data_IF_911588829175
#
_entry.id   IF_911588829175
#
_cell.length_a   1.000
_cell.length_b   1.000
_cell.length_c   1.000
_cell.angle_alpha   90.00
_cell.angle_beta   90.00
_cell.angle_gamma   90.00
#
_symmetry.space_group_name_H-M   'P 1'
#
loop_
_entity.id
_entity.type
_entity.pdbx_description
1 polymer ?
#
# COMPACT_ATOMS: atom_id res chain seq x y z
N UNK A 1 56.22 66.84 -1.70
CA UNK A 1 55.30 67.02 -2.58
C UNK A 1 53.72 67.32 -2.85
N UNK A 2 53.41 68.06 -1.89
CA UNK A 2 52.15 68.77 -2.21
C UNK A 2 50.76 67.81 -2.20
N UNK A 3 50.28 67.96 -1.53
CA UNK A 3 48.69 68.95 -1.31
C UNK A 3 47.66 68.31 -1.69
N UNK A 4 46.74 68.10 -1.39
CA UNK A 4 45.32 68.38 -0.93
C UNK A 4 44.25 68.47 -1.25
N UNK A 5 43.14 68.37 -1.34
CA UNK A 5 41.85 69.09 -1.32
C UNK A 5 40.61 68.34 -0.62
N UNK A 6 40.17 68.38 0.31
CA UNK A 6 38.52 68.32 1.33
C UNK A 6 37.59 68.69 -0.04
N UNK A 7 36.48 68.43 0.28
CA UNK A 7 35.02 68.21 0.10
C UNK A 7 34.56 67.62 -0.47
N UNK A 8 33.42 67.42 -0.06
CA UNK A 8 32.64 67.96 0.74
C UNK A 8 31.03 67.17 0.84
N UNK A 9 30.61 67.13 2.26
CA UNK A 9 29.47 66.01 2.22
C UNK A 9 28.43 66.54 1.75
N UNK A 10 27.47 65.16 0.70
CA UNK A 10 26.30 65.41 0.17
C UNK A 10 25.47 64.30 0.68
N UNK A 11 24.43 64.79 2.09
CA UNK A 11 23.27 63.76 2.46
C UNK A 11 22.64 63.82 2.10
N UNK A 12 22.33 62.64 0.78
CA UNK A 12 20.88 62.65 0.13
C UNK A 12 20.30 62.04 1.56
N UNK A 13 18.84 62.52 1.99
CA UNK A 13 18.04 62.49 2.78
C UNK A 13 16.69 61.58 1.77
N UNK A 14 16.98 60.12 1.78
CA UNK A 14 15.77 59.73 0.72
C UNK A 14 14.66 59.71 1.63
N UNK A 15 13.48 59.68 1.18
CA UNK A 15 12.32 59.88 2.33
C UNK A 15 11.99 58.93 2.43
N UNK A 16 11.81 59.51 3.30
CA UNK A 16 10.88 58.35 4.84
C UNK A 16 10.22 57.40 4.25
N UNK A 17 9.65 56.36 4.42
CA UNK A 17 8.55 55.27 3.93
C UNK A 17 7.38 56.55 4.99
N UNK A 18 6.14 56.52 4.24
CA UNK A 18 5.20 57.17 5.16
C UNK A 18 4.85 56.26 6.22
N UNK A 19 4.82 56.72 7.39
CA UNK A 19 4.37 56.21 8.86
C UNK A 19 2.73 55.45 8.45
N UNK A 20 3.26 53.79 8.46
CA UNK A 20 2.00 52.83 8.90
C UNK A 20 1.53 51.78 7.50
N UNK A 21 3.16 51.58 6.65
CA UNK A 21 3.08 50.73 6.26
C UNK A 21 3.56 49.12 6.58
N UNK A 22 3.26 47.88 7.12
CA UNK A 22 3.60 47.14 7.44
C UNK A 22 5.31 47.21 7.06
N UNK A 23 5.92 46.52 8.19
CA UNK A 23 7.57 46.29 7.92
C UNK A 23 7.39 44.44 6.76
N UNK A 24 8.54 44.28 5.96
CA UNK A 24 8.50 43.48 5.44
C UNK A 24 8.51 42.31 6.05
N UNK A 25 8.59 42.21 7.40
CA UNK A 25 8.52 40.72 8.08
C UNK A 25 6.90 40.61 8.41
N UNK A 26 6.01 42.07 8.85
CA UNK A 26 4.79 41.81 8.97
C UNK A 26 4.01 41.53 7.83
N UNK A 27 4.78 41.60 6.45
CA UNK A 27 3.99 41.70 5.38
C UNK A 27 4.65 39.86 5.05
N UNK A 28 5.37 39.41 5.40
CA UNK A 28 5.60 37.92 5.24
C UNK A 28 5.40 36.94 6.27
N UNK A 29 4.48 37.50 7.59
CA UNK A 29 4.24 36.95 8.07
C UNK A 29 2.55 36.57 7.78
N UNK A 30 2.34 37.90 7.42
CA UNK A 30 0.66 38.01 6.85
C UNK A 30 0.46 36.88 5.36
N UNK A 31 1.37 37.07 4.29
CA UNK A 31 1.32 35.67 3.48
C UNK A 31 1.26 34.79 4.03
N UNK A 32 2.21 33.90 4.94
CA UNK A 32 2.59 32.77 5.42
C UNK A 32 1.18 32.29 6.43
N UNK A 33 0.85 33.29 7.21
CA UNK A 33 -0.85 32.99 7.74
C UNK A 33 -1.31 32.94 6.95
N UNK A 34 -1.77 33.82 5.57
CA UNK A 34 -2.43 33.14 5.03
C UNK A 34 -2.62 32.09 4.12
N UNK A 35 -1.52 31.49 3.98
CA UNK A 35 -1.26 30.20 3.10
C UNK A 35 -2.03 28.77 3.82
N UNK A 36 -0.93 29.45 5.63
CA UNK A 36 -1.75 28.10 6.07
C UNK A 36 -3.03 27.86 6.73
N UNK A 37 -3.93 29.40 6.50
CA UNK A 37 -5.11 29.42 6.64
C UNK A 37 -6.14 28.21 5.34
N UNK A 38 -5.52 28.98 4.15
CA UNK A 38 -6.37 27.81 3.52
C UNK A 38 -5.88 26.55 3.23
N UNK A 39 -4.67 26.46 3.94
CA UNK A 39 -4.50 24.18 4.35
C UNK A 39 -4.91 23.74 4.92
N UNK A 40 -5.34 24.27 6.41
CA UNK A 40 -5.90 24.42 7.80
C UNK A 40 -7.67 23.68 6.82
N UNK A 41 -7.90 25.03 6.18
CA UNK A 41 -9.16 24.85 5.16
C UNK A 41 -9.32 23.45 4.46
N UNK A 42 -8.21 23.17 4.09
CA UNK A 42 -8.38 22.13 2.67
C UNK A 42 -8.07 20.79 3.85
N UNK A 43 -7.40 20.79 4.38
CA UNK A 43 -7.60 19.90 5.61
C UNK A 43 -8.94 18.88 6.24
N UNK A 44 -9.24 20.12 6.78
CA UNK A 44 -10.65 20.20 7.77
C UNK A 44 -11.67 20.00 6.40
N UNK A 45 -11.90 20.28 5.41
CA UNK A 45 -12.58 19.69 4.29
C UNK A 45 -12.51 18.02 4.11
N UNK A 46 -11.19 17.73 3.59
CA UNK A 46 -10.82 16.08 3.67
C UNK A 46 -11.14 15.48 5.01
N UNK A 47 -11.14 16.42 6.21
CA UNK A 47 -11.86 15.34 7.29
C UNK A 47 -12.89 15.43 7.37
N UNK A 48 -13.78 15.90 7.09
CA UNK A 48 -15.30 16.17 7.45
C UNK A 48 -15.70 14.78 5.96
N UNK A 49 -15.07 14.76 4.64
CA UNK A 49 -15.43 14.04 4.15
C UNK A 49 -15.50 12.82 4.44
N UNK A 50 -14.51 12.10 5.02
CA UNK A 50 -13.55 11.12 5.59
C UNK A 50 -14.57 10.60 7.11
N UNK A 51 -14.82 11.74 7.90
CA UNK A 51 -15.43 11.79 8.68
C UNK A 51 -17.17 10.95 8.34
N UNK A 52 -17.47 11.42 7.42
CA UNK A 52 -18.85 11.34 7.02
C UNK A 52 -19.07 10.08 6.47
N UNK A 53 -17.96 9.57 5.96
CA UNK A 53 -18.28 8.08 5.18
C UNK A 53 -17.45 7.22 6.94
N UNK A 54 -16.62 7.66 7.61
CA UNK A 54 -16.35 6.52 8.57
C UNK A 54 -17.53 6.41 9.46
N UNK A 55 -18.20 7.75 9.73
CA UNK A 55 -19.39 7.40 11.06
C UNK A 55 -18.82 7.21 12.44
N UNK A 56 -18.39 8.31 12.79
CA UNK A 56 -17.60 7.78 14.38
C UNK A 56 -18.45 8.12 15.07
N UNK A 57 -19.99 7.94 15.05
CA UNK A 57 -21.25 8.16 16.17
C UNK A 57 -21.48 6.40 16.03
N UNK A 58 -21.52 5.92 14.80
CA UNK A 58 -21.57 4.44 14.25
C UNK A 58 -20.86 3.44 14.60
N UNK A 59 -19.61 3.76 14.32
CA UNK A 59 -18.15 3.19 15.28
C UNK A 59 -18.24 3.22 16.74
N UNK A 60 -18.41 3.98 17.57
CA UNK A 60 -18.69 4.28 18.90
C UNK A 60 -19.48 3.19 19.43
N UNK A 61 -21.02 3.20 18.93
CA UNK A 61 -21.96 2.07 18.76
C UNK A 61 -21.43 0.42 18.45
N UNK A 62 -20.46 0.49 17.73
CA UNK A 62 -20.25 -0.82 17.45
C UNK A 62 -18.91 -1.01 17.99
N UNK A 63 -18.22 -0.28 18.90
CA UNK A 63 -17.29 -0.65 20.10
C UNK A 63 -18.18 -0.97 21.15
N UNK A 64 -19.49 -0.54 21.69
CA UNK A 64 -20.07 -0.70 22.66
C UNK A 64 -20.60 -2.11 22.42
N UNK A 65 -21.01 -2.29 21.47
CA UNK A 65 -21.57 -3.73 21.14
C UNK A 65 -21.08 -4.48 21.02
N UNK A 66 -19.53 -4.88 20.56
CA UNK A 66 -18.37 -5.56 20.50
C UNK A 66 -18.02 -5.81 22.49
N UNK A 67 -17.91 -4.65 23.26
CA UNK A 67 -17.14 -4.80 24.19
C UNK A 67 -18.21 -4.95 24.97
N UNK A 68 -19.66 -5.60 24.82
CA UNK A 68 -20.54 -6.22 25.74
C UNK A 68 -20.25 -7.90 25.25
N UNK A 69 -20.11 -8.44 24.00
CA UNK A 69 -19.69 -9.41 23.53
C UNK A 69 -18.35 -9.66 23.73
N UNK A 70 -17.36 -9.07 23.73
CA UNK A 70 -16.11 -9.69 24.93
C UNK A 70 -16.19 -9.52 26.19
N UNK A 71 -17.31 -9.43 26.82
CA UNK A 71 -17.57 -9.29 28.40
C UNK A 71 -18.20 -10.60 28.79
N UNK A 72 -18.83 -11.14 27.59
CA UNK A 72 -19.79 -12.45 27.88
C UNK A 72 -18.69 -13.58 28.61
N UNK A 73 -19.29 -14.11 29.37
CA UNK A 73 -18.33 -14.77 30.37
C UNK A 73 -18.08 -16.52 28.99
N UNK A 74 -19.17 -16.84 28.31
CA UNK A 74 -19.06 -17.93 27.47
C UNK A 74 -18.80 -18.12 26.19
N UNK A 75 -17.86 -16.33 26.22
CA UNK A 75 -17.35 -16.35 24.38
C UNK A 75 -16.00 -17.52 24.73
N UNK A 76 -15.10 -17.46 25.57
CA UNK A 76 -13.81 -17.57 26.37
C UNK A 76 -13.72 -19.25 25.91
N UNK A 77 -14.90 -19.77 26.43
CA UNK A 77 -15.40 -21.55 25.96
C UNK A 77 -14.98 -21.50 24.45
N UNK A 78 -15.15 -21.02 23.41
CA UNK A 78 -14.20 -20.91 22.00
C UNK A 78 -13.79 -19.92 21.62
N UNK A 79 -11.91 -20.32 22.09
CA UNK A 79 -11.05 -19.30 21.54
C UNK A 79 -10.96 -18.85 19.97
N UNK A 80 -11.88 -19.74 18.63
CA UNK A 80 -11.83 -18.33 17.59
C UNK A 80 -13.11 -17.35 17.54
N UNK A 81 -13.75 -17.79 18.35
CA UNK A 81 -14.91 -17.01 18.01
C UNK A 81 -14.75 -15.49 19.46
N UNK A 82 -13.48 -16.16 20.32
CA UNK A 82 -13.05 -14.27 21.36
C UNK A 82 -11.74 -14.08 20.16
N UNK A 83 -11.06 -14.35 19.87
CA UNK A 83 -9.93 -13.86 18.55
C UNK A 83 -11.06 -13.02 17.51
N UNK A 84 -12.04 -13.14 17.13
CA UNK A 84 -12.56 -12.62 15.80
C UNK A 84 -13.23 -11.35 16.57
N UNK A 85 -13.90 -11.45 17.70
CA UNK A 85 -14.58 -10.35 18.55
C UNK A 85 -13.41 -9.20 18.70
N UNK A 86 -12.22 -9.78 19.82
CA UNK A 86 -11.39 -9.21 20.26
C UNK A 86 -10.45 -8.14 19.44
N UNK A 87 -9.92 -8.72 18.21
CA UNK A 87 -9.59 -8.32 17.13
C UNK A 87 -10.66 -7.45 16.15
N UNK A 88 -12.27 -7.75 16.57
CA UNK A 88 -12.84 -6.59 15.80
C UNK A 88 -12.96 -5.06 16.64
N UNK A 89 -12.81 -5.51 17.71
CA UNK A 89 -12.87 -4.56 18.94
C UNK A 89 -11.77 -3.65 18.92
N UNK A 90 -10.47 -4.08 19.18
CA UNK A 90 -9.17 -3.70 18.96
C UNK A 90 -9.02 -2.84 17.27
N UNK A 91 -9.58 -3.50 16.73
CA UNK A 91 -9.50 -2.34 15.08
C UNK A 91 -10.52 -1.29 15.37
N UNK A 92 -12.16 -1.25 15.80
CA UNK A 92 -12.83 -0.27 16.02
C UNK A 92 -12.31 0.84 16.44
N UNK A 93 -11.88 0.64 17.61
CA UNK A 93 -11.33 1.34 18.43
C UNK A 93 -10.28 2.03 18.02
N UNK A 94 -9.34 1.48 17.30
CA UNK A 94 -8.06 2.22 16.85
C UNK A 94 -8.31 2.93 15.47
N UNK A 95 -9.29 2.31 14.78
CA UNK A 95 -10.24 3.30 14.21
C UNK A 95 -10.78 4.85 14.92
N UNK A 96 -11.47 4.29 15.69
CA UNK A 96 -12.22 5.45 16.18
C UNK A 96 -11.20 6.94 16.25
N UNK A 97 -9.78 6.08 17.60
CA UNK A 97 -9.16 7.02 17.72
C UNK A 97 -8.43 7.74 17.10
N UNK A 98 -7.97 7.22 15.75
CA UNK A 98 -7.62 7.68 14.67
C UNK A 98 -8.15 8.99 13.82
N UNK A 99 -9.36 8.59 13.96
CA UNK A 99 -10.12 9.62 13.48
C UNK A 99 -10.14 11.17 14.46
N UNK A 100 -10.94 10.85 15.64
CA UNK A 100 -10.98 11.87 16.50
C UNK A 100 -9.55 12.28 17.14
N UNK A 101 -7.95 11.59 17.04
CA UNK A 101 -7.22 12.62 17.10
C UNK A 101 -6.91 13.15 16.01
N UNK A 102 -6.62 12.68 15.14
CA UNK A 102 -7.03 14.07 13.91
C UNK A 102 -7.49 15.33 13.99
N UNK A 103 -8.74 14.96 14.23
CA UNK A 103 -9.66 16.08 14.34
C UNK A 103 -9.10 17.06 15.25
N UNK A 104 -8.66 16.61 16.87
CA UNK A 104 -8.17 17.61 17.65
C UNK A 104 -6.67 17.57 17.27
N UNK A 105 -5.86 17.15 16.33
CA UNK A 105 -4.62 17.76 15.92
C UNK A 105 -4.71 18.99 14.74
N UNK A 106 -6.06 18.92 14.28
CA UNK A 106 -6.05 20.07 13.45
C UNK A 106 -6.70 21.37 13.76
N UNK A 107 -7.54 20.76 14.78
CA UNK A 107 -7.93 22.02 15.93
C UNK A 107 -6.71 22.67 16.69
N UNK A 108 -5.79 21.72 17.21
CA UNK A 108 -4.63 22.58 17.77
C UNK A 108 -3.66 23.19 16.77
N UNK A 109 -3.11 22.50 15.92
CA UNK A 109 -2.60 23.40 14.63
C UNK A 109 -3.46 25.08 14.00
N UNK A 110 -4.59 24.81 14.39
CA UNK A 110 -5.16 26.26 13.87
C UNK A 110 -5.18 27.16 15.57
N UNK A 111 -5.33 26.53 16.29
CA UNK A 111 -4.64 27.61 17.86
C UNK A 111 -3.11 28.14 17.66
N UNK A 112 -2.30 27.04 17.41
CA UNK A 112 -0.97 27.33 17.03
C UNK A 112 -0.75 28.63 16.05
N UNK A 113 -1.79 28.33 14.87
CA UNK A 113 -1.30 29.62 13.90
C UNK A 113 -2.03 30.68 14.06
N UNK A 114 -2.95 30.87 14.70
CA UNK A 114 -3.56 32.28 15.63
C UNK A 114 -3.08 32.73 16.57
N UNK A 115 -2.07 31.95 17.80
CA UNK A 115 -1.16 32.09 18.93
C UNK A 115 0.34 32.64 17.90
N UNK A 116 0.41 32.29 16.91
CA UNK A 116 2.02 32.74 16.07
C UNK A 116 1.92 34.19 15.74
N UNK A 117 0.25 34.34 15.20
CA UNK A 117 -0.23 35.81 15.05
C UNK A 117 -0.50 36.41 16.06
N UNK A 118 -0.43 36.99 17.24
CA UNK A 118 -0.77 37.24 18.05
C UNK A 118 1.07 37.42 18.39
N UNK A 119 2.25 36.92 18.52
CA UNK A 119 3.31 36.96 18.94
C UNK A 119 4.52 37.47 17.93
N UNK A 120 5.20 38.31 18.32
CA UNK A 120 6.39 39.06 17.53
C UNK A 120 7.47 38.34 17.76
N UNK A 121 8.53 38.42 16.51
CA UNK A 121 9.95 38.23 16.82
C UNK A 121 10.47 36.22 16.80
N UNK A 122 11.37 36.21 17.16
CA UNK A 122 11.90 34.56 17.06
C UNK A 122 10.89 33.97 17.75
N UNK A 123 9.89 34.40 18.55
CA UNK A 123 9.54 33.14 19.24
C UNK A 123 8.08 32.71 18.13
N UNK A 124 7.29 33.81 17.39
CA UNK A 124 6.32 33.44 16.27
C UNK A 124 7.22 32.50 14.96
N UNK A 125 8.43 32.80 14.81
CA UNK A 125 9.00 32.08 13.96
C UNK A 125 9.17 30.41 14.56
N UNK A 126 9.65 30.08 15.48
CA UNK A 126 9.15 28.85 15.93
C UNK A 126 8.41 28.58 16.30
N UNK A 127 6.82 29.02 16.77
CA UNK A 127 5.39 28.49 16.88
C UNK A 127 5.06 28.12 15.38
N UNK A 128 5.62 28.80 14.30
CA UNK A 128 5.51 28.69 12.73
C UNK A 128 6.00 27.51 12.16
N UNK A 129 7.14 27.59 12.83
CA UNK A 129 8.00 26.04 12.36
C UNK A 129 7.56 24.59 12.60
N UNK A 130 6.95 25.02 13.92
CA UNK A 130 6.73 23.26 14.61
C UNK A 130 4.95 23.73 14.14
N UNK A 131 4.39 24.77 13.86
CA UNK A 131 2.90 24.56 12.76
C UNK A 131 3.25 24.39 11.49
N UNK A 132 4.52 24.17 10.69
CA UNK A 132 4.91 23.69 9.35
C UNK A 132 5.29 22.78 9.69
N UNK A 133 5.61 21.99 10.38
CA UNK A 133 6.16 20.47 10.65
C UNK A 133 4.73 19.29 10.70
N UNK A 134 4.13 20.03 11.87
CA UNK A 134 2.44 19.38 11.92
C UNK A 134 2.02 19.70 10.93
N UNK A 135 1.67 20.72 10.40
CA UNK A 135 0.63 20.25 8.72
C UNK A 135 0.89 19.27 7.98
N UNK A 136 2.17 19.21 7.72
CA UNK A 136 3.03 18.50 6.68
C UNK A 136 2.64 16.62 7.67
N UNK A 137 2.70 16.52 8.74
CA UNK A 137 2.42 15.53 9.49
C UNK A 137 0.85 15.12 9.33
N UNK A 138 0.11 16.00 9.50
CA UNK A 138 -1.14 16.12 9.77
C UNK A 138 -1.96 15.66 8.08
N UNK A 139 -1.53 16.53 7.18
CA UNK A 139 -1.21 16.02 5.81
C UNK A 139 -1.02 14.97 5.63
N UNK A 140 -0.08 14.30 5.80
CA UNK A 140 0.36 12.69 5.55
C UNK A 140 -0.74 11.89 6.12
N UNK A 141 -0.89 11.85 7.51
CA UNK A 141 -2.24 11.05 8.59
C UNK A 141 -3.22 10.88 7.50
N UNK A 142 -3.52 12.35 7.22
CA UNK A 142 -4.83 12.25 6.16
C UNK A 142 -5.32 11.99 5.45
N UNK A 143 -4.09 11.67 4.27
CA UNK A 143 -4.20 11.20 3.38
C UNK A 143 -4.04 9.71 3.59
N UNK A 144 -3.34 8.68 4.62
CA UNK A 144 -3.10 7.80 4.43
C UNK A 144 -5.04 6.81 4.99
N UNK A 145 -5.73 7.97 5.85
CA UNK A 145 -6.56 7.90 6.19
C UNK A 145 -7.73 7.93 5.57
N UNK A 146 -7.47 8.84 4.21
CA UNK A 146 -8.50 8.52 3.09
C UNK A 146 -8.18 7.43 2.11
N UNK A 147 -7.24 7.01 1.90
CA UNK A 147 -6.92 5.57 1.29
C UNK A 147 -7.65 4.65 2.16
N UNK A 148 -6.85 4.28 3.24
CA UNK A 148 -8.19 3.47 3.81
C UNK A 148 -9.54 3.66 3.60
N UNK A 149 -10.44 4.88 3.97
CA UNK A 149 -11.82 5.28 3.63
C UNK A 149 -12.29 4.13 2.54
N UNK A 150 -11.78 4.52 1.31
CA UNK A 150 -11.43 4.05 0.13
C UNK A 150 -11.38 2.49 -0.07
N UNK A 151 -10.67 1.92 1.10
CA UNK A 151 -10.38 0.25 1.22
C UNK A 151 -12.02 -0.31 2.04
N UNK A 152 -13.28 -0.35 1.19
CA UNK A 152 -14.03 -0.49 1.89
C UNK A 152 -14.71 -2.09 1.49
N UNK A 153 -14.46 -2.54 0.96
CA UNK A 153 -14.24 -4.10 0.55
C UNK A 153 -14.41 -4.68 1.13
N UNK A 154 -15.18 -5.85 1.48
CA UNK A 154 -15.43 -6.92 2.91
C UNK A 154 -13.94 -7.83 2.92
N UNK A 155 -13.12 -7.77 2.01
CA UNK A 155 -11.96 -8.76 2.25
C UNK A 155 -10.50 -7.54 2.53
N UNK A 156 -10.64 -6.24 1.70
CA UNK A 156 -9.96 -4.97 1.88
C UNK A 156 -8.87 -5.11 3.42
N UNK A 157 -9.55 -5.17 4.50
CA UNK A 157 -8.96 -5.20 6.05
C UNK A 157 -7.99 -6.59 6.27
N UNK A 158 -8.31 -7.40 5.29
CA UNK A 158 -6.82 -8.66 5.43
C UNK A 158 -5.45 -8.61 5.02
N UNK A 159 -4.78 -9.64 5.79
CA UNK A 159 -3.42 -9.94 4.94
C UNK A 159 -3.24 -10.35 3.59
N UNK A 160 -2.33 -9.81 2.53
CA UNK A 160 -1.75 -10.01 1.44
C UNK A 160 -1.59 -11.72 1.28
N UNK A 161 -1.75 -12.51 0.14
CA UNK A 161 -0.61 -13.48 -0.26
C UNK A 161 -0.88 -12.73 -1.81
N UNK A 162 0.90 -12.74 -1.85
CA UNK A 162 1.27 -11.86 -3.30
C UNK A 162 1.77 -13.02 -4.52
N UNK A 163 1.23 -13.56 -5.25
CA UNK A 163 2.44 -14.83 -5.81
C UNK A 163 2.74 -13.86 -7.44
N UNK A 164 3.95 -13.47 -7.63
CA UNK A 164 4.72 -13.10 -8.76
C UNK A 164 5.22 -14.48 -9.66
N UNK A 165 5.17 -14.28 -10.93
CA UNK A 165 5.63 -15.35 -11.73
C UNK A 165 6.57 -14.37 -13.02
N UNK A 166 7.55 -14.79 -13.43
CA UNK A 166 8.44 -14.74 -14.79
C UNK A 166 7.25 -15.08 -15.82
N UNK A 167 6.90 -14.03 -16.65
CA UNK A 167 6.25 -14.33 -18.13
C UNK A 167 7.96 -14.38 -19.43
N UNK A 168 7.01 -14.06 -20.30
CA UNK A 168 7.85 -13.53 -21.57
C UNK A 168 8.71 -12.98 -21.50
N UNK A 169 10.00 -13.19 -21.68
CA UNK A 169 11.24 -12.39 -22.03
C UNK A 169 12.34 -13.66 -21.22
N UNK A 170 12.19 -15.08 -21.26
CA UNK A 170 13.24 -15.85 -20.72
C UNK A 170 13.82 -15.57 -19.62
N UNK A 171 15.43 -15.75 -19.50
CA UNK A 171 15.94 -15.69 -18.21
C UNK A 171 15.90 -13.76 -17.47
N UNK A 172 15.80 -12.95 -18.68
CA UNK A 172 15.31 -11.67 -18.33
C UNK A 172 13.49 -11.22 -17.46
N UNK A 173 13.07 -12.35 -17.95
CA UNK A 173 11.61 -12.13 -17.34
C UNK A 173 11.86 -12.69 -15.77
N UNK A 174 13.08 -13.56 -15.21
CA UNK A 174 13.09 -14.80 -13.78
C UNK A 174 13.34 -13.10 -13.24
N UNK A 175 14.83 -12.79 -13.71
CA UNK A 175 15.45 -11.74 -13.29
C UNK A 175 14.87 -10.56 -12.55
N UNK A 176 13.42 -10.04 -13.67
CA UNK A 176 12.78 -9.07 -13.32
C UNK A 176 11.74 -9.74 -12.28
N UNK A 177 11.05 -10.66 -12.03
CA UNK A 177 10.52 -11.35 -11.11
C UNK A 177 10.90 -11.39 -9.99
N UNK A 178 12.14 -11.77 -9.56
CA UNK A 178 13.39 -11.57 -8.17
C UNK A 178 13.29 -9.66 -7.97
N UNK A 179 13.70 -9.18 -8.81
CA UNK A 179 13.13 -7.27 -8.62
C UNK A 179 12.30 -7.29 -8.36
N UNK A 180 10.60 -7.66 -8.60
CA UNK A 180 9.56 -7.38 -8.08
C UNK A 180 9.53 -8.42 -6.79
N UNK A 181 9.94 -8.79 -6.53
CA UNK A 181 10.35 -9.36 -5.12
C UNK A 181 10.75 -8.64 -4.24
N UNK A 182 11.90 -7.60 -4.32
CA UNK A 182 12.76 -7.54 -4.01
C UNK A 182 12.13 -5.88 -3.35
N UNK A 183 11.53 -5.45 -4.58
CA UNK A 183 10.94 -4.25 -4.29
C UNK A 183 9.39 -4.12 -3.51
N UNK A 184 8.62 -5.16 -3.80
CA UNK A 184 7.55 -5.55 -2.51
C UNK A 184 7.99 -5.96 -0.94
N UNK A 185 9.06 -6.82 -1.07
CA UNK A 185 9.98 -6.83 0.36
C UNK A 185 10.76 -5.86 1.38
N UNK A 186 11.20 -4.46 -0.18
CA UNK A 186 11.58 -3.23 0.52
C UNK A 186 10.36 -2.47 1.12
N UNK A 187 9.11 -1.91 -0.10
CA UNK A 187 7.95 -1.47 0.59
C UNK A 187 7.55 -2.03 1.92
N UNK A 188 7.44 -3.45 2.22
CA UNK A 188 6.81 -3.96 3.52
C UNK A 188 8.10 -3.66 4.66
N UNK A 189 9.15 -3.84 4.33
CA UNK A 189 10.02 -3.42 5.35
C UNK A 189 9.94 -1.90 5.49
N UNK A 190 9.64 -0.63 4.70
CA UNK A 190 9.94 0.60 5.00
C UNK A 190 8.28 0.32 5.93
N UNK A 191 6.95 -0.11 6.30
CA UNK A 191 6.14 0.46 6.14
C UNK A 191 6.23 -1.02 7.72
N UNK A 192 7.31 -1.22 8.09
CA UNK A 192 7.84 -2.52 9.25
C UNK A 192 6.01 -3.63 9.23
N UNK A 193 6.17 -3.91 7.63
CA UNK A 193 4.99 -4.88 7.67
C UNK A 193 5.81 -6.44 7.70
N UNK A 194 5.74 -7.68 8.37
CA UNK A 194 5.82 -8.93 8.01
C UNK A 194 6.11 -8.85 7.11
N UNK A 195 6.77 -9.78 6.43
CA UNK A 195 6.89 -10.54 5.06
C UNK A 195 7.14 -12.06 5.52
N UNK A 196 6.26 -13.00 5.36
CA UNK A 196 6.72 -14.65 4.87
C UNK A 196 6.79 -15.25 3.59
N UNK A 197 7.78 -15.82 3.24
CA UNK A 197 8.18 -16.49 1.94
C UNK A 197 7.37 -17.39 2.05
N UNK A 198 6.12 -18.28 1.36
CA UNK A 198 6.07 -19.24 1.18
C UNK A 198 6.43 -20.37 0.61
N UNK A 199 6.69 -20.18 -1.12
CA UNK A 199 6.87 -21.04 -2.13
C UNK A 199 8.05 -20.24 -2.58
N UNK A 200 9.13 -20.67 -3.32
CA UNK A 200 9.87 -19.85 -4.52
C UNK A 200 10.21 -21.22 -5.06
N UNK A 201 10.35 -20.69 -6.35
CA UNK A 201 10.70 -21.30 -7.33
C UNK A 201 11.81 -20.62 -8.21
N UNK A 202 13.06 -21.03 -8.60
CA UNK A 202 14.40 -20.70 -9.22
C UNK A 202 13.98 -20.91 -10.31
N UNK A 203 14.50 -20.00 -11.54
CA UNK A 203 14.96 -20.39 -12.70
C UNK A 203 16.42 -20.94 -13.02
N UNK A 204 16.70 -21.46 -13.90
CA UNK A 204 18.19 -22.36 -14.28
C UNK A 204 19.09 -21.75 -13.90
N UNK A 205 19.14 -20.48 -14.36
CA UNK A 205 20.09 -19.84 -14.69
C UNK A 205 19.92 -18.64 -14.12
N UNK A 206 19.23 -17.83 -13.98
CA UNK A 206 18.85 -16.23 -13.05
C UNK A 206 17.31 -15.61 -12.37
N UNK A 207 17.63 -15.82 -11.48
CA UNK A 207 16.12 -15.42 -11.08
C UNK A 207 14.85 -16.05 -10.55
N UNK A 208 13.90 -15.67 -10.77
CA UNK A 208 12.89 -16.69 -10.27
C UNK A 208 11.47 -17.14 -11.16
N UNK A 209 11.41 -18.55 -11.58
CA UNK A 209 10.49 -18.77 -11.99
C UNK A 209 8.91 -18.23 -11.64
N UNK A 210 8.83 -18.14 -9.61
CA UNK A 210 7.26 -18.15 -9.21
C UNK A 210 7.89 -17.78 -7.37
N UNK A 211 7.42 -16.80 -7.15
CA UNK A 211 7.18 -16.78 -5.56
C UNK A 211 6.06 -16.30 -5.06
N UNK A 212 5.39 -16.98 -4.09
CA UNK A 212 4.35 -16.71 -3.04
C UNK A 212 5.10 -16.18 -1.47
N UNK A 213 4.34 -14.74 -1.52
CA UNK A 213 4.77 -15.04 0.02
C UNK A 213 3.95 -13.85 0.87
N UNK A 214 3.20 -14.00 2.16
CA UNK A 214 2.62 -13.50 3.23
C UNK A 214 2.83 -12.22 3.17
N UNK A 215 2.20 -10.93 3.17
CA UNK A 215 2.04 -9.51 3.77
C UNK A 215 1.60 -9.64 4.73
N UNK A 216 1.85 -9.65 6.60
CA UNK A 216 0.85 -9.30 7.14
C UNK A 216 0.50 -8.39 7.63
N UNK A 217 -0.24 -7.33 7.67
CA UNK A 217 -0.70 -5.95 8.03
C UNK A 217 -2.08 -5.99 7.91
N UNK A 218 -2.49 -4.74 8.68
CA UNK A 218 -3.92 -4.36 8.56
C UNK A 218 -3.69 -3.86 6.69
N UNK A 219 -5.09 -3.74 6.05
CA UNK A 219 -5.69 -4.09 4.89
C UNK A 219 -4.53 -4.06 3.71
N UNK A 220 -3.69 -4.81 4.29
CA UNK A 220 -2.59 -5.87 3.48
C UNK A 220 -3.37 -6.03 1.67
N UNK A 221 -4.13 -6.56 1.80
CA UNK A 221 -5.41 -6.89 0.58
C UNK A 221 -5.15 -5.66 -0.32
N UNK A 222 -6.48 -4.82 0.56
CA UNK A 222 -6.81 -3.51 -0.43
C UNK A 222 -5.64 -2.81 -0.78
N UNK A 223 -4.48 -2.76 -0.27
CA UNK A 223 -3.37 -1.83 -0.46
C UNK A 223 -2.86 -2.61 -1.55
N UNK A 224 -2.30 -3.82 -1.17
CA UNK A 224 -1.91 -4.26 -2.59
C UNK A 224 -2.43 -5.01 -3.76
N UNK A 225 -4.26 -5.04 -3.93
CA UNK A 225 -4.96 -5.76 -4.60
C UNK A 225 -4.90 -4.61 -5.85
N UNK A 226 -4.48 -3.56 -5.65
CA UNK A 226 -4.18 -2.66 -7.19
C UNK A 226 -2.67 -2.77 -7.97
N UNK A 227 -2.08 -3.37 -7.09
CA UNK A 227 -0.89 -4.23 -7.73
C UNK A 227 -0.77 -5.47 -9.26
N UNK A 228 -1.91 -5.84 -8.33
CA UNK A 228 -2.60 -7.08 -9.69
C UNK A 228 -2.23 -6.77 -10.73
N UNK A 229 -1.86 -7.44 -12.07
CA UNK A 229 -1.86 -7.55 -13.37
C UNK A 229 -0.23 -7.42 -13.92
N UNK A 230 -0.09 -7.69 -14.94
CA UNK A 230 1.14 -7.60 -15.96
C UNK A 230 2.14 -6.40 -15.40
N UNK A 231 3.26 -6.63 -15.24
CA UNK A 231 4.42 -5.55 -15.23
C UNK A 231 5.64 -5.60 -16.40
N UNK A 232 6.05 -4.76 -17.05
CA UNK A 232 6.76 -4.95 -17.95
C UNK A 232 8.07 -3.96 -17.75
N UNK A 233 9.24 -4.59 -17.82
CA UNK A 233 10.60 -4.41 -18.15
C UNK A 233 10.58 -3.89 -19.24
N UNK A 234 11.48 -2.99 -19.67
CA UNK A 234 12.17 -2.80 -20.46
C UNK A 234 13.95 -1.84 -20.59
N UNK A 235 14.66 -2.93 -20.67
CA UNK A 235 15.90 -2.36 -20.54
C UNK A 235 17.05 -3.46 -21.24
N UNK A 236 18.41 -2.57 -21.35
CA UNK A 236 19.25 -3.53 -21.74
C UNK A 236 19.52 -4.60 -20.81
N UNK A 237 19.24 -6.03 -21.77
CA UNK A 237 19.44 -7.26 -20.97
C UNK A 237 21.39 -7.57 -20.34
N UNK A 238 21.09 -7.77 -18.82
CA UNK A 238 22.90 -8.27 -19.09
C UNK A 238 23.20 -9.33 -18.78
N UNK A 239 22.27 -10.25 -19.28
CA UNK A 239 22.31 -11.87 -19.78
C UNK A 239 22.00 -11.86 -21.09
N UNK A 240 22.30 -10.66 -22.59
CA UNK A 240 22.80 -10.49 -23.35
C UNK A 240 24.18 -9.61 -24.44
N UNK A 241 25.12 -11.08 -24.22
CA UNK A 241 26.64 -10.48 -24.52
C UNK A 241 26.47 -9.37 -26.09
N UNK A 242 25.39 -9.35 -26.81
CA UNK A 242 24.92 -7.94 -27.50
C UNK A 242 24.80 -6.36 -27.45
N UNK A 243 24.64 -6.58 -25.80
CA UNK A 243 23.85 -5.43 -25.38
C UNK A 243 22.39 -4.74 -25.88
N UNK A 244 21.41 -5.91 -25.83
CA UNK A 244 20.44 -5.34 -27.04
C UNK A 244 19.33 -5.10 -25.71
N UNK A 245 18.72 -4.17 -26.50
CA UNK A 245 17.53 -4.00 -25.33
C UNK A 245 16.62 -5.19 -25.36
N UNK A 246 15.86 -5.61 -24.49
CA UNK A 246 15.19 -6.87 -23.88
C UNK A 246 13.97 -5.75 -23.54
N UNK A 247 12.68 -6.79 -23.73
CA UNK A 247 11.21 -6.60 -23.13
C UNK A 247 10.61 -7.98 -22.49
N UNK A 248 10.82 -8.00 -21.39
CA UNK A 248 10.53 -9.13 -20.22
C UNK A 248 9.08 -8.76 -19.40
N UNK A 249 8.15 -9.86 -18.81
CA UNK A 249 7.04 -9.66 -18.29
C UNK A 249 7.20 -10.20 -17.26
N UNK A 250 6.33 -9.85 -15.98
CA UNK A 250 6.00 -10.68 -14.94
C UNK A 250 4.40 -10.56 -14.67
N UNK A 251 4.38 -11.34 -13.87
CA UNK A 251 2.51 -11.32 -13.57
C UNK A 251 2.47 -11.34 -11.62
N UNK A 252 1.77 -10.27 -11.55
CA UNK A 252 1.44 -9.99 -9.77
C UNK A 252 0.64 -10.59 -9.80
N UNK A 253 0.20 -11.30 -8.97
CA UNK A 253 -1.60 -12.07 -8.29
C UNK A 253 -1.39 -11.62 -6.88
N UNK A 254 -2.36 -11.10 -6.74
CA UNK A 254 -2.88 -10.26 -5.22
C UNK A 254 -3.93 -11.37 -4.90
N UNK A 255 -4.13 -11.82 -3.71
CA UNK A 255 -5.25 -12.33 -3.07
C UNK A 255 -5.69 -12.52 -1.85
N UNK A 256 -6.20 -12.42 -0.81
CA UNK A 256 -6.84 -11.83 0.56
C UNK A 256 -6.16 -13.28 1.36
N UNK A 257 -5.47 -13.18 2.41
CA UNK A 257 -5.24 -14.33 3.35
C UNK A 257 -6.56 -14.44 4.40
N UNK A 258 -6.77 -15.55 4.29
CA UNK A 258 -8.42 -16.11 4.94
C UNK A 258 -7.74 -17.02 6.21
N UNK A 259 -8.17 -16.24 7.00
CA UNK A 259 -8.00 -17.32 8.59
C UNK A 259 -9.06 -18.45 8.37
N UNK A 260 -8.63 -19.42 9.22
CA UNK A 260 -9.05 -20.43 9.81
C UNK A 260 -11.11 -20.60 9.81
N UNK A 261 -11.23 -19.47 9.94
CA UNK A 261 -12.27 -19.00 10.42
C UNK A 261 -13.51 -18.66 9.92
N UNK A 262 -13.26 -17.96 8.41
CA UNK A 262 -13.57 -17.76 6.99
C UNK A 262 -14.01 -19.06 5.99
N UNK A 263 -14.85 -20.15 6.62
CA UNK A 263 -14.57 -21.46 6.21
C UNK A 263 -15.30 -21.38 5.17
N UNK A 264 -14.53 -21.44 3.76
CA UNK A 264 -14.67 -22.56 3.05
C UNK A 264 -15.14 -23.67 2.86
N UNK A 265 -15.50 -24.43 3.50
CA UNK A 265 -15.99 -25.98 3.91
C UNK A 265 -15.45 -26.41 2.38
N UNK A 266 -14.33 -27.22 2.61
CA UNK A 266 -13.33 -28.64 1.24
C UNK A 266 -13.75 -29.68 1.51
N UNK A 267 -14.59 -30.31 1.28
CA UNK A 267 -14.69 -31.66 1.41
C UNK A 267 -13.50 -32.22 1.01
N UNK A 268 -13.12 -33.65 1.76
CA UNK A 268 -11.54 -34.04 1.60
C UNK A 268 -11.96 -34.83 0.13
N UNK A 269 -12.84 -35.15 -0.25
CA UNK A 269 -13.25 -35.55 -1.53
C UNK A 269 -13.32 -34.91 -2.51
N UNK A 270 -13.03 -33.63 -2.40
CA UNK A 270 -12.78 -32.70 -3.26
C UNK A 270 -11.49 -32.19 -3.67
N UNK A 271 -10.46 -32.71 -3.04
CA UNK A 271 -9.04 -32.45 -2.67
C UNK A 271 -8.34 -33.61 -3.55
N UNK A 272 -6.99 -33.76 -4.19
CA UNK A 272 -6.13 -34.40 -4.10
C UNK A 272 -5.10 -34.41 -4.03
N UNK A 273 -4.45 -34.78 -2.78
CA UNK A 273 -2.49 -34.16 -2.25
C UNK A 273 -2.03 -35.43 -2.93
N UNK A 274 -0.72 -34.72 -3.34
CA UNK A 274 0.27 -35.38 -3.78
C UNK A 274 1.25 -34.65 -3.29
N UNK A 275 2.18 -35.34 -2.33
CA UNK A 275 3.12 -35.23 -2.09
C UNK A 275 4.63 -35.63 -2.80
N UNK A 276 5.62 -34.56 -2.66
CA UNK A 276 6.60 -35.11 -3.82
C UNK A 276 8.31 -34.71 -2.55
N UNK A 277 9.14 -34.38 -3.57
CA UNK A 277 10.35 -34.47 -2.91
C UNK A 277 10.24 -32.45 -3.31
N UNK A 278 10.98 -31.78 -2.04
CA UNK A 278 11.30 -30.49 -2.38
C UNK A 278 12.67 -30.19 -3.44
N UNK A 279 11.82 -29.14 -4.31
CA UNK A 279 13.19 -29.13 -5.36
C UNK A 279 13.22 -27.45 -5.06
N UNK A 280 15.09 -27.37 -4.74
CA UNK A 280 15.95 -26.28 -4.12
C UNK A 280 17.42 -26.65 -4.30
N UNK A 281 18.41 -25.77 -3.88
CA UNK A 281 19.79 -25.19 -3.42
C UNK A 281 19.49 -25.83 -2.02
N UNK A 282 19.91 -27.07 -1.49
CA UNK A 282 19.95 -27.36 -0.18
C UNK A 282 20.29 -28.89 -0.37
N UNK A 283 21.18 -28.61 1.05
CA UNK A 283 21.89 -30.25 1.48
C UNK A 283 20.99 -31.35 1.40
N UNK A 284 21.09 -32.50 2.30
CA UNK A 284 21.14 -34.16 1.62
C UNK A 284 19.69 -34.11 2.25
N UNK A 285 19.28 -33.32 2.95
CA UNK A 285 17.51 -33.79 3.98
C UNK A 285 16.64 -33.46 3.27
N UNK A 286 16.73 -32.31 2.05
CA UNK A 286 15.93 -31.74 0.97
C UNK A 286 15.95 -32.45 -0.06
N UNK A 287 17.08 -33.12 -0.69
CA UNK A 287 16.91 -34.40 -1.35
C UNK A 287 16.20 -35.67 -0.88
N UNK A 288 15.86 -36.16 -0.19
CA UNK A 288 15.55 -37.22 1.00
C UNK A 288 14.44 -37.61 1.37
N UNK A 289 13.76 -37.12 1.79
CA UNK A 289 12.34 -36.55 2.73
C UNK A 289 11.03 -35.79 1.59
N UNK A 290 10.21 -36.66 1.64
CA UNK A 290 9.07 -35.97 0.58
C UNK A 290 7.75 -35.01 1.46
N UNK A 291 8.45 -33.71 1.67
CA UNK A 291 8.07 -32.81 2.41
C UNK A 291 7.20 -32.16 1.87
N UNK A 292 7.32 -32.12 0.67
CA UNK A 292 6.41 -30.78 -0.28
C UNK A 292 5.19 -31.44 -0.74
N UNK A 293 4.23 -30.51 -0.44
CA UNK A 293 2.81 -31.12 -1.00
C UNK A 293 1.84 -30.50 -1.96
N UNK A 294 1.25 -30.71 -2.95
CA UNK A 294 0.84 -30.58 -3.88
C UNK A 294 -0.81 -30.75 -3.75
N UNK A 295 -1.72 -29.06 -3.32
CA UNK A 295 -2.73 -29.64 -3.29
C UNK A 295 -3.97 -29.81 -4.55
N UNK A 296 -4.57 -30.25 -4.88
CA UNK A 296 -5.48 -29.84 -6.54
C UNK A 296 -6.81 -30.44 -6.03
N UNK A 297 -8.15 -29.06 -6.25
CA UNK A 297 -8.97 -29.26 -6.23
C UNK A 297 -9.72 -29.71 -7.26
N UNK A 298 -10.63 -30.59 -7.00
CA UNK A 298 -10.74 -31.49 -8.42
C UNK A 298 -11.92 -30.71 -8.94
N UNK A 299 -13.30 -30.34 -8.46
CA UNK A 299 -14.17 -28.96 -9.30
C UNK A 299 -13.58 -28.06 -10.27
N UNK A 300 -12.28 -27.54 -9.39
CA UNK A 300 -12.03 -26.01 -10.22
C UNK A 300 -10.63 -26.50 -10.67
N UNK A 301 -9.96 -27.62 -10.89
CA UNK A 301 -8.93 -27.53 -11.20
C UNK A 301 -7.48 -26.81 -10.78
N UNK A 302 -7.85 -25.82 -9.73
CA UNK A 302 -6.86 -25.57 -8.98
C UNK A 302 -5.64 -26.40 -8.51
N UNK A 303 -4.39 -25.69 -8.64
CA UNK A 303 -3.33 -26.53 -8.17
C UNK A 303 -2.50 -25.63 -7.15
N UNK A 304 -2.23 -25.93 -5.52
CA UNK A 304 -1.34 -25.34 -4.42
C UNK A 304 -0.33 -26.57 -4.23
N UNK A 305 1.13 -25.49 -4.71
CA UNK A 305 2.18 -26.37 -4.13
C UNK A 305 2.70 -25.76 -3.26
N UNK A 306 3.30 -26.02 -2.01
CA UNK A 306 4.07 -25.66 -1.00
C UNK A 306 5.26 -26.56 -0.94
N UNK A 307 6.60 -25.85 -0.18
CA UNK A 307 7.70 -26.91 -0.08
C UNK A 307 8.37 -26.28 1.25
N UNK A 308 8.30 -24.74 1.45
CA UNK A 308 9.15 -24.21 2.39
C UNK A 308 9.83 -24.88 4.07
N UNK A 309 8.41 -25.41 4.37
CA UNK A 309 8.32 -25.85 5.92
C UNK A 309 9.28 -27.38 5.47
N UNK A 310 9.97 -27.65 6.91
CA UNK A 310 10.65 -29.48 6.64
C UNK A 310 9.62 -29.64 7.32
N UNK A 311 8.22 -29.46 7.57
CA UNK A 311 7.02 -30.28 8.12
C UNK A 311 6.15 -30.77 7.18
N UNK A 312 6.07 -31.80 6.88
CA UNK A 312 4.62 -31.77 5.46
C UNK A 312 3.53 -31.48 6.26
N UNK A 313 3.22 -31.64 7.40
CA UNK A 313 1.91 -31.47 7.82
C UNK A 313 1.62 -30.05 7.91
N UNK A 314 2.50 -28.80 8.18
CA UNK A 314 2.51 -27.62 8.12
C UNK A 314 2.74 -27.10 6.37
N UNK A 315 3.27 -27.74 5.47
CA UNK A 315 2.89 -27.41 3.86
C UNK A 315 1.67 -27.99 3.60
N UNK A 316 0.94 -29.05 4.49
CA UNK A 316 -0.46 -28.99 3.61
C UNK A 316 -1.04 -28.08 4.21
N UNK A 317 -0.45 -27.42 5.71
CA UNK A 317 -1.81 -26.77 6.26
C UNK A 317 -1.79 -25.13 5.71
N UNK A 318 -0.38 -24.70 5.24
CA UNK A 318 0.01 -23.48 4.05
C UNK A 318 -1.06 -24.04 2.69
N UNK A 319 -0.66 -24.96 2.02
CA UNK A 319 -1.31 -25.73 1.15
C UNK A 319 -3.05 -24.79 1.22
N UNK A 320 -3.25 -25.26 1.88
CA UNK A 320 -4.95 -26.09 2.25
C UNK A 320 -5.51 -24.46 2.45
N UNK A 321 -4.81 -23.11 3.51
CA UNK A 321 -5.16 -22.10 3.53
C UNK A 321 -5.31 -21.29 2.18
N UNK A 322 -4.01 -20.94 1.13
CA UNK A 322 -3.73 -20.75 -0.11
C UNK A 322 -4.91 -21.35 -1.06
N UNK A 323 -5.39 -22.48 -1.17
CA UNK A 323 -6.07 -23.19 -1.27
C UNK A 323 -7.75 -22.53 -1.26
N UNK A 324 -8.21 -22.20 -0.05
CA UNK A 324 -9.13 -21.92 0.42
C UNK A 324 -9.32 -20.09 -0.24
N UNK A 325 -8.13 -19.37 0.05
CA UNK A 325 -8.04 -17.86 -0.42
C UNK A 325 -8.82 -18.14 -1.81
N UNK A 326 -7.91 -18.53 -2.63
CA UNK A 326 -8.11 -18.93 -4.31
C UNK A 326 -9.50 -19.07 -5.05
N UNK A 327 -10.00 -20.11 -3.74
CA UNK A 327 -11.70 -20.37 -3.80
C UNK A 327 -12.49 -18.80 -3.69
N UNK A 328 -12.00 -18.52 -2.74
CA UNK A 328 -13.06 -17.84 -2.35
C UNK A 328 -12.58 -16.46 -3.38
N UNK A 329 -11.81 -15.93 -4.08
CA UNK A 329 -11.58 -15.22 -4.98
C UNK A 329 -12.51 -15.97 -6.59
N UNK A 330 -12.52 -17.23 -6.95
CA UNK A 330 -12.89 -17.77 -7.94
C UNK A 330 -14.62 -17.03 -7.86
N UNK A 331 -15.53 -17.72 -6.53
CA UNK A 331 -16.60 -17.21 -6.39
C UNK A 331 -16.58 -15.96 -6.00
N UNK A 332 -15.98 -15.03 -5.80
CA UNK A 332 -16.46 -13.41 -6.17
C UNK A 332 -15.83 -13.27 -7.23
N UNK A 333 -15.11 -13.71 -8.27
CA UNK A 333 -15.18 -13.37 -9.38
C UNK A 333 -16.59 -14.10 -10.67
N UNK A 334 -16.98 -15.61 -10.17
CA UNK A 334 -18.30 -15.33 -10.68
C UNK A 334 -19.78 -15.13 -10.43
N UNK A 335 -19.77 -14.45 -8.69
CA UNK A 335 -20.56 -13.15 -8.16
C UNK A 335 -20.54 -11.72 -9.39
N UNK A 336 -19.11 -11.31 -9.68
CA UNK A 336 -18.74 -10.45 -10.06
C UNK A 336 -19.03 -10.29 -11.35
N UNK A 337 -18.74 -11.68 -12.40
CA UNK A 337 -19.21 -12.02 -13.49
C UNK A 337 -20.41 -11.99 -13.83
N UNK A 338 -21.89 -12.54 -13.11
CA UNK A 338 -22.80 -12.39 -12.66
C UNK A 338 -23.23 -11.19 -12.97
N UNK A 339 -22.64 -10.25 -11.87
CA UNK A 339 -22.95 -8.99 -12.02
C UNK A 339 -22.94 -8.27 -13.32
N UNK A 340 -21.54 -8.64 -13.85
CA UNK A 340 -21.57 -8.46 -15.59
C UNK A 340 -22.05 -8.44 -16.74
N UNK A 341 -22.41 -10.03 -16.81
CA UNK A 341 -23.89 -10.65 -17.48
C UNK A 341 -24.88 -9.53 -17.45
N UNK A 342 -25.53 -9.29 -16.03
CA UNK A 342 -26.77 -8.67 -15.96
C UNK A 342 -26.61 -7.12 -16.22
N UNK A 343 -25.11 -6.73 -16.79
CA UNK A 343 -24.96 -5.41 -16.97
C UNK A 343 -24.53 -4.93 -18.06
N UNK A 344 -24.57 -5.79 -19.08
CA UNK A 344 -24.05 -5.85 -20.47
C UNK A 344 -22.60 -5.77 -20.90
N UNK A 345 -21.85 -6.85 -21.94
CA UNK A 345 -20.19 -7.10 -21.95
C UNK A 345 -19.91 -6.06 -22.54
N UNK A 346 -18.86 -5.72 -21.24
CA UNK A 346 -17.77 -4.82 -21.96
C UNK A 346 -16.40 -5.49 -21.78
N UNK A 347 -16.01 -6.16 -22.91
CA UNK A 347 -14.85 -7.04 -23.20
C UNK A 347 -13.57 -6.01 -22.73
N UNK A 348 -12.99 -6.84 -21.54
CA UNK A 348 -11.69 -7.00 -21.18
C UNK A 348 -10.81 -7.87 -22.13
N UNK A 349 -9.67 -7.19 -23.06
CA UNK A 349 -9.07 -7.59 -23.22
C UNK A 349 -7.89 -8.25 -22.93
N UNK A 350 -7.30 -9.24 -23.28
CA UNK A 350 -6.19 -9.99 -22.50
C UNK A 350 -4.67 -9.01 -23.21
N UNK A 351 -4.15 -8.32 -22.52
CA UNK A 351 -3.56 -7.68 -23.05
C UNK A 351 -2.70 -6.36 -22.48
N UNK A 352 -3.94 -6.16 -21.47
CA UNK A 352 -3.79 -4.47 -21.38
C UNK A 352 -2.80 -5.06 -19.75
N UNK A 353 -1.20 -4.10 -19.91
CA UNK A 353 -0.08 -3.79 -19.04
C UNK A 353 -0.33 -3.06 -18.30
N UNK A 354 -0.62 -3.36 -16.89
CA UNK A 354 -0.32 -2.43 -15.86
C UNK A 354 0.42 -1.49 -15.36
N UNK A 355 1.74 -2.14 -15.29
CA UNK A 355 2.63 -0.93 -14.82
C UNK A 355 3.65 -1.24 -15.79
N UNK A 356 4.67 -0.23 -16.48
CA UNK A 356 5.56 -0.10 -17.49
C UNK A 356 7.22 0.31 -16.68
N UNK A 357 7.95 -0.50 -16.72
CA UNK A 357 9.55 0.15 -16.19
C UNK A 357 10.18 0.14 -17.44
N UNK A 358 10.45 1.34 -17.69
CA UNK A 358 11.68 1.53 -18.61
C UNK A 358 12.83 2.16 -18.24
N UNK A 359 14.56 1.32 -18.21
CA UNK A 359 15.68 1.45 -17.64
C UNK A 359 16.45 2.04 -18.90
N UNK A 360 15.98 1.88 -20.17
CA UNK A 360 16.51 2.43 -21.48
C UNK A 360 15.63 2.75 -22.72
N UNK A 361 16.00 3.87 -23.25
CA UNK A 361 16.74 4.54 -23.32
C UNK A 361 16.94 5.88 -23.09
N UNK A 362 15.22 5.97 -22.00
CA UNK A 362 15.23 7.13 -20.50
C UNK A 362 14.62 6.06 -19.45
N UNK A 363 14.81 7.08 -18.03
CA UNK A 363 14.21 6.37 -16.85
C UNK A 363 13.06 6.71 -16.87
N UNK A 364 11.93 5.60 -16.12
CA UNK A 364 10.62 5.85 -16.34
C UNK A 364 9.64 4.90 -15.39
N UNK A 365 8.94 4.87 -14.63
CA UNK A 365 8.21 4.32 -13.79
C UNK A 365 6.97 4.80 -14.44
N UNK A 366 5.62 3.88 -15.21
CA UNK A 366 4.17 4.53 -15.41
C UNK A 366 3.32 3.22 -15.06
N UNK A 367 2.66 3.52 -14.36
CA UNK A 367 0.78 3.06 -14.51
C UNK A 367 -0.06 3.54 -15.78
N UNK A 368 -0.39 2.63 -16.03
CA UNK A 368 -1.00 2.91 -17.25
C UNK A 368 -2.10 2.88 -17.26
N UNK A 369 -2.83 2.55 -15.99
CA UNK A 369 -4.26 2.58 -15.92
C UNK A 369 -4.34 4.37 -15.23
N UNK A 370 -3.35 4.38 -14.23
CA UNK A 370 -3.76 5.87 -13.58
C UNK A 370 -2.79 7.36 -14.26
N UNK A 371 -1.64 6.47 -15.26
CA UNK A 371 -0.94 7.42 -15.92
C UNK A 371 -0.16 8.06 -15.06
N UNK A 372 0.05 7.72 -13.41
CA UNK A 372 0.89 8.26 -12.39
C UNK A 372 2.19 7.86 -13.31
N UNK A 373 3.43 8.40 -13.04
CA UNK A 373 4.65 8.49 -13.41
C UNK A 373 5.25 8.77 -12.77
N UNK A 374 6.97 7.92 -12.32
CA UNK A 374 7.97 8.35 -11.29
C UNK A 374 9.52 8.44 -12.39
N UNK A 375 9.97 9.39 -12.52
CA UNK A 375 11.16 9.18 -13.30
C UNK A 375 12.58 8.85 -12.72
N UNK A 376 12.18 8.33 -11.37
CA UNK A 376 13.79 7.26 -10.97
C UNK A 376 13.13 5.92 -10.64
N UNK A 377 13.32 4.92 -11.32
CA UNK A 377 13.20 3.67 -11.25
C UNK A 377 14.15 2.57 -10.28
N UNK A 378 15.18 3.62 -9.93
CA UNK A 378 15.88 2.54 -8.68
C UNK A 378 15.41 3.24 -7.24
N UNK A 379 14.34 4.51 -7.41
CA UNK A 379 13.08 4.50 -5.58
C UNK A 379 12.75 3.35 -6.27
N UNK A 380 11.79 3.14 -7.06
CA UNK A 380 10.54 2.85 -6.98
C UNK A 380 10.85 0.59 -6.58
N UNK A 381 12.17 0.21 -7.60
CA UNK A 381 12.95 -1.11 -6.72
C UNK A 381 13.30 -1.32 -5.62
N UNK A 382 13.49 0.19 -4.51
CA UNK A 382 13.71 -0.25 -3.74
C UNK A 382 12.79 -0.11 -3.11
N UNK A 383 10.94 0.04 -2.69
CA UNK A 383 10.36 0.03 -2.34
C UNK A 383 9.47 1.63 -2.58
N UNK A 384 9.62 2.40 -3.20
CA UNK A 384 9.12 3.71 -3.16
C UNK A 384 7.60 3.00 -4.28
N UNK A 385 6.78 2.74 -4.01
CA UNK A 385 5.34 2.23 -4.62
C UNK A 385 4.81 2.88 -3.95
N UNK A 386 4.03 3.86 -2.72
CA UNK A 386 3.50 4.37 -2.47
C UNK A 386 2.08 5.49 -3.16
N UNK A 387 2.37 5.96 -3.93
CA UNK A 387 1.88 6.80 -5.05
C UNK A 387 1.67 6.12 -5.92
N UNK A 388 2.44 5.06 -6.60
CA UNK A 388 1.34 4.07 -7.00
C UNK A 388 0.02 3.25 -6.90
N UNK A 389 0.16 3.14 -5.00
CA UNK A 389 -0.66 2.39 -4.89
C UNK A 389 -2.25 3.17 -4.66
N UNK A 390 -1.68 3.94 -4.51
CA UNK A 390 -2.39 5.34 -3.93
C UNK A 390 -3.14 5.91 -5.07
N UNK A 391 -2.50 6.19 -6.46
CA UNK A 391 -3.21 6.20 -7.77
C UNK A 391 -4.24 5.01 -7.79
N UNK A 392 -3.85 3.71 -7.56
CA UNK A 392 -4.29 2.96 -7.92
C UNK A 392 -5.51 2.68 -7.37
N UNK A 393 -5.58 2.59 -5.94
CA UNK A 393 -6.62 2.67 -5.09
C UNK A 393 -7.74 3.71 -5.28
N UNK A 394 -7.76 4.78 -5.92
CA UNK A 394 -8.51 6.03 -6.26
C UNK A 394 -9.12 5.59 -7.40
N UNK A 395 -8.37 5.11 -8.62
CA UNK A 395 -8.52 4.65 -9.55
C UNK A 395 -9.90 3.73 -9.70
N UNK A 396 -9.17 2.59 -9.16
CA UNK A 396 -10.39 1.22 -8.58
C UNK A 396 -12.02 2.19 -7.88
N UNK A 397 -11.67 3.13 -7.10
CA UNK A 397 -12.90 3.86 -6.53
C UNK A 397 -13.54 4.06 -7.87
N UNK A 398 -13.19 5.13 -8.62
CA UNK A 398 -13.65 5.90 -9.39
C UNK A 398 -14.53 4.74 -10.45
N UNK A 399 -13.69 3.62 -10.70
CA UNK A 399 -14.54 2.73 -11.86
C UNK A 399 -15.60 2.41 -11.05
N UNK A 400 -15.50 1.90 -10.03
CA UNK A 400 -16.33 1.08 -8.98
C UNK A 400 -17.98 1.83 -8.74
N UNK A 401 -17.71 3.51 -8.72
CA UNK A 401 -18.97 4.63 -8.57
C UNK A 401 -19.23 4.88 -10.35
N UNK A 402 -18.35 4.68 -11.08
CA UNK A 402 -18.52 4.85 -12.55
C UNK A 402 -19.41 3.55 -13.30
N UNK A 403 -19.74 2.36 -12.52
CA UNK A 403 -20.95 1.40 -12.78
C UNK A 403 -21.66 1.05 -12.29
N UNK A 404 -21.93 2.39 -11.09
CA UNK A 404 -23.37 2.19 -9.63
C UNK A 404 -24.11 2.76 -10.21
#
# INVERSE_FOLDING_TARGET
MLESERRGAGGSDGPNPPDGAPSAFCRRLASVATDFSSEIERLRHTYASIAAVTDPEALRARIAELSEQASAPDLWDDPDSAQVVTSALSHAQADLKRVESLGERIEDLEAMVELAGEEEGEDAAEILAEAEADLSAISQDLSDLEIRTLLSGEYDPRDAVVTIRSGAGGVDAADFAEMLLRMYTRWAERHDYPVKVLNTSYAEEAGLKSVTFEVHAPYAYGTLSVEGGTHRLVRISPFDNQGRRQTSFAAVEVIPLIESTDHIDIPETDIRIDVFRSSGPGGQSVNTTDSAVRITHLPTGLVVSMQDEKSQIQNRAAAMRVLQSRLLLLKQQEEDAKKKELAGDVKASWGDQMRSYVLNPYQMVKDLRTNFEVGNPDSVFDGDIDGFIDAGIRWRKQQEGAEA
#
